data_IF_756010757479
#
_entry.id   IF_756010757479
#
_cell.length_a   1.000
_cell.length_b   1.000
_cell.length_c   1.000
_cell.angle_alpha   90.00
_cell.angle_beta   90.00
_cell.angle_gamma   90.00
#
_symmetry.space_group_name_H-M   'P 1'
#
loop_
_entity.id
_entity.type
_entity.pdbx_description
1 polymer ?
#
# COMPACT_ATOMS: atom_id res chain seq x y z
N UNK A 1 9.24 13.88 14.91
CA UNK A 1 8.15 14.10 14.50
C UNK A 1 7.22 13.64 13.61
N UNK A 2 7.31 14.54 12.95
CA UNK A 2 7.14 14.96 12.13
C UNK A 2 7.49 14.16 10.50
N UNK A 3 8.75 14.26 10.88
CA UNK A 3 9.43 13.09 9.93
C UNK A 3 9.35 12.17 9.08
N UNK A 4 8.92 11.42 10.35
CA UNK A 4 8.13 10.08 9.99
C UNK A 4 6.73 9.97 9.13
N UNK A 5 5.96 10.59 9.63
CA UNK A 5 5.22 11.04 8.48
C UNK A 5 5.32 10.91 6.99
N UNK A 6 6.36 12.04 7.05
CA UNK A 6 6.83 12.16 5.54
C UNK A 6 7.03 10.99 4.84
N UNK A 7 7.98 10.43 5.50
CA UNK A 7 8.01 9.13 4.89
C UNK A 7 7.85 8.27 4.95
N UNK A 8 6.67 7.97 5.29
CA UNK A 8 5.71 6.82 5.28
C UNK A 8 4.96 7.52 3.91
N UNK A 9 4.83 8.54 3.17
CA UNK A 9 4.01 8.78 2.30
C UNK A 9 4.59 8.51 0.89
N UNK A 10 5.77 8.21 1.53
CA UNK A 10 6.76 8.55 0.18
C UNK A 10 7.14 6.87 -0.08
N UNK A 11 6.68 5.41 0.91
CA UNK A 11 6.45 4.11 0.37
C UNK A 11 5.79 3.67 -0.49
N UNK A 12 6.43 3.18 -1.41
CA UNK A 12 6.31 3.15 -2.53
C UNK A 12 5.78 1.07 -2.29
N UNK A 13 4.56 0.86 -2.76
CA UNK A 13 3.51 -0.15 -2.81
C UNK A 13 3.68 -1.20 -3.69
N UNK A 14 3.62 -2.73 -3.74
CA UNK A 14 4.04 -3.45 -4.73
C UNK A 14 2.37 -4.60 -4.80
N UNK A 15 1.33 -4.04 -5.68
CA UNK A 15 0.25 -5.40 -5.67
C UNK A 15 0.98 -6.74 -6.09
N UNK A 16 0.80 -7.71 -5.64
CA UNK A 16 1.70 -8.69 -5.66
C UNK A 16 1.00 -9.50 -6.60
N UNK A 17 -0.38 -9.73 -7.02
CA UNK A 17 -0.74 -10.31 -7.92
C UNK A 17 -0.81 -9.60 -9.39
N UNK A 18 -0.59 -8.34 -9.63
CA UNK A 18 -0.72 -7.56 -10.83
C UNK A 18 0.76 -7.07 -10.43
N UNK A 19 1.45 -7.03 -9.92
CA UNK A 19 3.00 -7.38 -10.33
C UNK A 19 3.45 -5.46 -10.43
N UNK A 20 2.29 -4.79 -10.32
CA UNK A 20 2.34 -2.98 -10.44
C UNK A 20 2.95 -2.43 -9.37
N UNK A 21 3.67 -1.57 -9.38
CA UNK A 21 4.27 -0.76 -8.37
C UNK A 21 3.80 0.70 -8.60
N UNK A 22 3.22 0.89 -7.33
CA UNK A 22 2.90 2.12 -6.84
C UNK A 22 3.43 3.32 -6.22
N UNK A 23 3.52 4.41 -6.31
CA UNK A 23 4.28 5.39 -5.53
C UNK A 23 3.88 5.69 -4.03
N UNK A 24 3.07 5.23 -3.60
CA UNK A 24 2.34 5.19 -2.71
C UNK A 24 1.14 4.24 -2.24
N UNK A 25 0.16 4.36 -0.87
CA UNK A 25 -0.64 3.78 -0.97
C UNK A 25 -1.80 4.32 -1.47
N UNK A 26 -1.77 5.79 -1.37
CA UNK A 26 -2.42 6.04 -1.98
C UNK A 26 -3.35 6.30 -3.64
N UNK A 27 -1.40 6.17 -4.24
CA UNK A 27 -1.72 5.76 -5.64
C UNK A 27 -2.41 4.58 -5.92
N UNK A 28 -1.91 3.47 -5.11
CA UNK A 28 -2.75 2.21 -5.54
C UNK A 28 -3.93 2.35 -4.98
N UNK A 29 -4.58 3.08 -3.97
CA UNK A 29 -5.95 2.95 -3.35
C UNK A 29 -6.54 3.87 -4.46
N UNK A 30 -6.36 4.57 -5.57
CA UNK A 30 -6.76 5.51 -6.79
C UNK A 30 -6.88 4.65 -7.65
N UNK A 31 -6.10 3.77 -7.98
CA UNK A 31 -6.15 2.95 -9.32
C UNK A 31 -7.08 1.91 -8.72
N UNK A 32 -6.47 0.73 -8.09
CA UNK A 32 -7.06 -0.60 -7.51
C UNK A 32 -8.90 0.04 -6.85
N UNK A 33 -8.69 1.23 -6.06
CA UNK A 33 -10.07 1.25 -5.44
C UNK A 33 -10.45 0.77 -4.19
N UNK A 34 -9.33 0.53 -3.59
CA UNK A 34 -9.23 -0.69 -2.18
C UNK A 34 -8.42 0.97 -1.28
N UNK A 35 -9.08 0.47 0.15
CA UNK A 35 -8.91 1.90 0.49
C UNK A 35 -6.94 1.58 1.28
N UNK A 36 -6.48 3.09 1.12
CA UNK A 36 -5.27 2.98 1.21
C UNK A 36 -4.42 2.69 2.56
N UNK A 37 -5.90 3.17 3.70
CA UNK A 37 -5.71 2.00 5.34
C UNK A 37 -5.36 0.97 4.87
N UNK A 38 -6.41 -0.40 4.41
CA UNK A 38 -6.32 -1.41 4.10
C UNK A 38 -5.00 -1.89 2.93
N UNK A 39 -4.33 -0.86 2.28
CA UNK A 39 -3.20 -1.32 1.91
C UNK A 39 -2.22 -1.44 2.43
N UNK A 40 -2.10 -0.22 3.69
CA UNK A 40 -1.02 0.34 4.31
C UNK A 40 -1.42 -1.21 5.56
N UNK A 41 -2.26 -1.43 5.89
CA UNK A 41 -2.17 -2.52 6.71
C UNK A 41 -1.96 -3.80 6.22
N UNK A 42 -2.13 -4.55 5.37
CA UNK A 42 -1.94 -5.47 4.38
C UNK A 42 0.08 -5.45 4.45
N UNK A 43 0.61 -4.21 3.64
CA UNK A 43 1.76 -3.82 3.43
C UNK A 43 2.88 -3.72 5.13
N UNK A 44 1.75 -3.59 5.86
CA UNK A 44 2.44 -3.60 7.64
C UNK A 44 2.17 -5.39 7.85
N UNK A 45 1.96 -6.19 7.58
CA UNK A 45 1.92 -7.94 7.58
C UNK A 45 0.70 -8.02 8.83
N UNK A 46 -0.43 -6.84 8.92
CA UNK A 46 -1.46 -7.07 9.99
C UNK A 46 -2.51 -7.61 9.54
N UNK A 47 -2.49 -7.72 8.13
CA UNK A 47 -3.67 -8.00 7.18
C UNK A 47 -3.40 -9.28 6.15
N UNK A 48 -3.62 -9.97 6.14
CA UNK A 48 -3.17 -11.13 4.91
C UNK A 48 -3.61 -10.55 3.38
N UNK A 49 -5.03 -9.66 3.15
CA UNK A 49 -5.11 -9.19 1.72
C UNK A 49 -6.30 -8.45 2.25
N UNK A 50 -6.75 -7.99 1.11
CA UNK A 50 -7.56 -7.34 0.94
C UNK A 50 -8.50 -7.25 -0.68
N UNK A 51 -9.53 -7.25 -0.26
CA UNK A 51 -10.72 -7.35 -1.68
C UNK A 51 -9.38 -8.23 -2.56
N UNK A 52 -8.76 -9.46 -2.39
CA UNK A 52 -8.03 -10.25 -3.08
C UNK A 52 -6.84 -9.62 -3.45
N UNK A 53 -6.38 -8.63 -3.15
CA UNK A 53 -4.94 -8.70 -3.33
C UNK A 53 -4.05 -8.86 -2.40
N UNK A 54 -2.99 -8.57 -2.40
CA UNK A 54 -2.06 -8.88 -1.48
C UNK A 54 -0.80 -7.17 -1.57
N UNK A 55 -0.77 -7.09 -0.86
CA UNK A 55 0.29 -5.56 -0.84
C UNK A 55 1.77 -5.87 0.04
N UNK A 56 2.86 -5.37 -0.55
CA UNK A 56 3.47 -5.09 0.10
C UNK A 56 4.41 -3.81 -0.39
N UNK A 57 5.73 -3.56 0.65
CA UNK A 57 6.32 -2.17 0.45
C UNK A 57 7.14 -2.60 -0.82
N UNK A 58 7.51 -1.52 -1.59
CA UNK A 58 8.26 -2.13 -2.56
C UNK A 58 9.89 -1.73 -2.50
#
# INVERSE_FOLDING_TARGET
>A
MRKASIEARKKKVICIETGIIYESAREASKCTGVSYKSISTVCLGKRKSTKGFHWKFA
#
